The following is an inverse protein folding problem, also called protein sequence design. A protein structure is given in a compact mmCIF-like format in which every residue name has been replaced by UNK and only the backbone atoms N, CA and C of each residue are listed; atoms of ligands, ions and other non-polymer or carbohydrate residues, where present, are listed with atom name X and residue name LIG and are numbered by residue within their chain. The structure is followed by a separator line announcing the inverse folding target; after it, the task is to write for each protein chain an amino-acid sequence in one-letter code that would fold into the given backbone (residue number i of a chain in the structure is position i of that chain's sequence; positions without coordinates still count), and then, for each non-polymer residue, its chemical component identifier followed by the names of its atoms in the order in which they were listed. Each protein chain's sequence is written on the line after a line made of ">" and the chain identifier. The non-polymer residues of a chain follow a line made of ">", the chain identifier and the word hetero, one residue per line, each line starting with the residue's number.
data_IF_418267020990
#
_entry.id   IF_418267020990
#
_cell.length_a   1.000
_cell.length_b   1.000
_cell.length_c   1.000
_cell.angle_alpha   90.00
_cell.angle_beta   90.00
_cell.angle_gamma   90.00
#
_symmetry.space_group_name_H-M   'P 1'
#
loop_
_entity.id
_entity.type
_entity.pdbx_description
1 polymer ?
#
# COMPACT_ATOMS: atom_id res chain seq x y z
N UNK A 1 -6.09 1.79 16.88
CA UNK A 1 -5.29 0.98 15.71
C UNK A 1 -3.98 1.98 15.59
N UNK A 2 -3.02 1.32 15.54
CA UNK A 2 -1.76 1.64 15.49
C UNK A 2 -1.07 1.26 14.10
N UNK A 3 -0.51 2.17 13.39
CA UNK A 3 0.01 1.69 12.31
C UNK A 3 1.31 1.41 12.29
N UNK A 4 2.02 0.47 11.75
CA UNK A 4 3.55 0.10 11.90
C UNK A 4 4.62 0.76 11.57
N UNK A 5 4.27 2.00 10.54
CA UNK A 5 5.60 2.14 10.50
C UNK A 5 4.97 3.74 8.86
N UNK A 6 5.72 4.91 9.24
CA UNK A 6 5.50 5.40 8.34
C UNK A 6 6.08 5.52 7.09
N UNK A 7 5.62 5.30 5.89
CA UNK A 7 6.67 4.90 5.12
C UNK A 7 6.42 6.18 3.76
N UNK A 8 7.63 6.80 3.44
CA UNK A 8 7.65 7.89 2.73
C UNK A 8 9.14 7.90 1.09
N UNK A 9 9.03 8.57 0.21
CA UNK A 9 9.22 8.99 -0.97
C UNK A 9 10.87 9.93 -0.46
N UNK A 10 12.10 10.21 -1.52
CA UNK A 10 13.00 10.80 -1.31
C UNK A 10 13.00 12.30 -0.94
N UNK A 11 12.20 12.84 -1.20
CA UNK A 11 11.88 13.80 -1.15
C UNK A 11 11.63 14.18 0.70
N UNK A 12 10.83 13.69 0.91
CA UNK A 12 10.88 13.34 2.84
C UNK A 12 12.10 12.81 3.18
N UNK A 13 12.28 11.45 2.96
CA UNK A 13 13.70 11.01 3.78
C UNK A 13 14.98 11.66 3.35
N UNK A 14 15.48 12.40 2.54
CA UNK A 14 16.43 13.06 2.76
C UNK A 14 16.76 14.35 3.90
N UNK A 15 15.56 14.67 4.26
CA UNK A 15 15.41 15.94 5.48
C UNK A 15 15.84 14.81 6.89
N UNK A 16 16.74 15.60 7.59
CA UNK A 16 17.63 15.07 8.74
C UNK A 16 16.24 15.23 9.77
N UNK A 17 15.51 17.00 9.62
CA UNK A 17 14.36 17.18 10.48
C UNK A 17 13.24 15.88 10.57
N UNK A 18 12.83 16.11 9.34
CA UNK A 18 11.51 14.84 9.01
C UNK A 18 11.92 13.80 10.03
N UNK A 19 13.06 12.81 9.93
CA UNK A 19 13.44 11.74 10.07
C UNK A 19 13.76 11.77 11.86
N UNK A 20 14.06 13.22 12.67
CA UNK A 20 14.26 13.47 13.90
C UNK A 20 13.24 13.56 14.18
N UNK A 21 11.61 14.35 13.93
CA UNK A 21 10.47 14.99 14.16
C UNK A 21 9.53 13.16 14.52
N UNK A 22 10.03 12.32 13.68
CA UNK A 22 9.31 11.03 13.52
C UNK A 22 9.95 9.99 14.63
N UNK A 23 11.04 10.48 15.11
CA UNK A 23 11.60 10.13 16.09
C UNK A 23 11.30 10.32 17.60
N UNK A 24 11.33 11.38 17.46
CA UNK A 24 10.68 12.43 18.58
C UNK A 24 9.08 11.71 18.97
N UNK A 25 8.20 11.87 17.89
CA UNK A 25 6.89 11.08 18.09
C UNK A 25 7.12 9.92 18.27
N UNK A 26 8.04 9.39 18.94
CA UNK A 26 7.83 7.82 19.12
C UNK A 26 7.28 6.73 17.65
N UNK A 27 7.60 7.08 16.60
CA UNK A 27 6.94 6.47 15.45
C UNK A 27 7.86 5.73 14.14
N UNK A 28 7.26 4.46 13.80
CA UNK A 28 8.32 3.42 13.50
C UNK A 28 8.18 3.90 12.20
N UNK A 29 9.41 4.01 11.29
CA UNK A 29 9.60 5.06 9.72
C UNK A 29 10.65 4.28 8.85
N UNK A 30 9.86 3.71 7.81
CA UNK A 30 10.74 3.59 6.78
C UNK A 30 10.54 4.43 5.71
N UNK A 31 11.70 5.09 5.45
CA UNK A 31 11.92 6.54 3.98
C UNK A 31 12.62 5.98 2.99
N UNK A 32 12.96 6.42 2.11
CA UNK A 32 13.65 6.43 0.84
C UNK A 32 14.52 7.53 0.93
N UNK A 33 15.57 7.37 0.57
CA UNK A 33 16.94 8.32 0.64
C UNK A 33 17.58 8.21 -0.87
N UNK A 34 17.80 9.62 -1.18
CA UNK A 34 18.59 9.48 -2.63
C UNK A 34 19.73 8.88 -2.61
N UNK A 35 20.11 8.04 -3.72
CA UNK A 35 21.66 7.21 -4.07
C UNK A 35 22.24 8.05 -3.74
N UNK A 36 22.29 9.29 -4.42
CA UNK A 36 23.61 10.64 -4.03
C UNK A 36 23.67 11.25 -2.94
N UNK A 37 22.36 10.75 -1.74
CA UNK A 37 22.33 11.44 -0.54
C UNK A 37 23.77 11.12 -0.28
N UNK A 38 24.67 13.00 0.33
CA UNK A 38 26.04 12.76 0.48
C UNK A 38 25.99 13.04 2.32
N UNK A 39 26.59 11.96 2.69
CA UNK A 39 27.53 12.34 4.60
C UNK A 39 28.77 12.41 4.45
N UNK A 40 28.99 13.39 5.67
CA UNK A 40 30.42 13.35 5.71
C UNK A 40 30.62 11.70 6.01
N UNK A 41 31.60 11.55 5.40
CA UNK A 41 32.83 10.44 5.66
C UNK A 41 34.23 10.55 5.68
N UNK A 42 35.23 9.84 6.33
CA UNK A 42 36.47 9.89 6.38
C UNK A 42 36.87 8.88 4.62
N UNK A 43 38.08 9.50 4.35
CA UNK A 43 38.86 9.28 3.39
C UNK A 43 38.42 7.82 2.49
N UNK A 44 38.63 6.76 2.34
CA UNK A 44 38.18 6.02 1.15
C UNK A 44 36.69 5.00 1.83
N UNK A 45 35.97 5.68 3.12
CA UNK A 45 34.49 5.54 3.45
C UNK A 45 33.54 5.40 1.88
N UNK A 46 32.37 4.95 2.26
CA UNK A 46 31.04 5.14 2.19
C UNK A 46 30.72 6.36 1.96
N UNK A 47 30.49 7.33 0.90
CA UNK A 47 30.38 9.05 1.08
C UNK A 47 28.44 8.91 0.44
N UNK A 48 28.38 7.65 0.02
CA UNK A 48 26.89 7.76 -0.54
C UNK A 48 26.24 6.65 0.16
N UNK A 49 24.58 6.78 0.09
CA UNK A 49 23.83 5.26 -0.26
C UNK A 49 24.13 4.16 -1.06
N UNK A 50 24.58 4.63 -2.69
CA UNK A 50 25.12 3.96 -3.58
C UNK A 50 25.96 3.17 -3.45
N UNK A 51 27.46 4.39 -3.16
CA UNK A 51 28.77 3.44 -2.70
C UNK A 51 29.02 2.81 -1.71
N UNK A 52 27.90 2.49 -0.52
CA UNK A 52 28.06 1.85 0.38
C UNK A 52 26.97 0.22 0.11
N UNK A 53 26.25 0.67 -0.55
CA UNK A 53 25.89 -0.34 -1.25
C UNK A 53 26.55 -1.02 -2.78
N UNK A 54 27.41 -0.52 -3.11
CA UNK A 54 28.61 -1.16 -4.18
C UNK A 54 29.64 -1.88 -3.18
N UNK A 55 29.27 -1.71 -1.91
CA UNK A 55 30.67 -2.38 -1.21
C UNK A 55 29.96 -3.80 -0.63
N UNK A 56 28.87 -4.26 -0.93
CA UNK A 56 28.22 -5.56 -0.42
C UNK A 56 28.52 -6.44 -1.64
N UNK A 57 28.72 -7.94 -0.57
CA UNK A 57 29.43 -9.01 -1.51
C UNK A 57 28.31 -9.46 -2.50
N UNK A 58 28.13 -9.74 -3.21
CA UNK A 58 27.35 -10.01 -4.67
C UNK A 58 28.18 -11.22 -4.97
N UNK A 59 28.11 -12.77 -5.12
CA UNK A 59 28.59 -13.85 -6.19
C UNK A 59 27.41 -14.37 -7.41
N UNK A 60 26.40 -13.56 -7.27
CA UNK A 60 25.27 -14.20 -7.70
C UNK A 60 24.60 -14.97 -7.24
N UNK A 61 23.48 -15.22 -7.63
CA UNK A 61 22.25 -15.73 -6.91
C UNK A 61 22.18 -17.10 -6.18
N UNK A 62 23.07 -17.72 -6.71
CA UNK A 62 23.79 -18.97 -5.99
C UNK A 62 24.42 -18.95 -4.48
N UNK A 63 25.11 -17.57 -4.57
CA UNK A 63 26.21 -17.22 -3.81
C UNK A 63 25.69 -15.64 -3.06
N UNK A 64 24.62 -15.30 -2.86
CA UNK A 64 24.65 -13.81 -2.92
C UNK A 64 25.32 -13.06 -1.81
N UNK A 65 25.98 -13.61 -0.73
CA UNK A 65 26.67 -13.06 -0.46
C UNK A 65 26.48 -12.51 0.69
N UNK A 66 26.53 -10.98 1.30
CA UNK A 66 25.55 -9.88 1.97
C UNK A 66 24.26 -10.10 2.07
N UNK A 67 23.57 -9.94 0.44
CA UNK A 67 22.10 -9.99 0.13
C UNK A 67 21.09 -11.20 0.33
N UNK A 68 19.71 -11.01 0.97
CA UNK A 68 18.69 -11.74 1.27
C UNK A 68 17.82 -11.83 -0.11
N UNK A 69 17.82 -13.10 -0.70
CA UNK A 69 16.48 -12.97 -1.41
C UNK A 69 14.97 -12.73 -1.07
N UNK A 70 13.95 -11.83 -1.67
CA UNK A 70 13.24 -11.12 -0.97
C UNK A 70 11.94 -11.41 -2.09
N UNK A 71 10.71 -11.95 -1.65
CA UNK A 71 9.64 -12.76 -2.73
C UNK A 71 8.78 -11.34 -2.41
N UNK A 72 8.03 -11.05 -3.16
CA UNK A 72 6.97 -9.59 -3.02
C UNK A 72 6.07 -10.91 -3.82
N UNK A 73 4.65 -11.27 -3.15
CA UNK A 73 4.06 -11.39 -3.47
C UNK A 73 2.54 -10.67 -3.46
N UNK A 74 1.92 -10.70 -4.85
CA UNK A 74 0.83 -9.57 -5.19
C UNK A 74 -0.48 -10.25 -5.60
N UNK A 75 -1.94 -9.47 -5.32
CA UNK A 75 -3.11 -9.89 -5.21
C UNK A 75 -3.80 -10.68 -6.15
N UNK A 76 -3.20 -10.16 -7.64
CA UNK A 76 -3.76 -10.92 -8.61
C UNK A 76 -2.21 -12.53 -8.91
N UNK A 77 -1.74 -12.83 -7.87
CA UNK A 77 -1.34 -13.76 -7.98
C UNK A 77 0.30 -14.07 -8.50
N UNK A 78 0.93 -12.61 -8.92
CA UNK A 78 2.22 -12.48 -9.69
C UNK A 78 2.82 -12.23 -8.28
N UNK A 79 4.02 -12.66 -8.74
CA UNK A 79 5.32 -12.85 -7.60
C UNK A 79 6.69 -12.20 -8.57
N UNK A 80 7.19 -11.43 -7.69
CA UNK A 80 8.73 -10.48 -8.10
C UNK A 80 9.61 -11.19 -6.98
N UNK A 81 10.73 -11.24 -7.46
CA UNK A 81 12.06 -11.75 -6.88
C UNK A 81 12.72 -10.66 -6.41
N UNK A 82 12.89 -9.89 -5.67
CA UNK A 82 13.99 -8.77 -5.02
C UNK A 82 14.96 -9.44 -4.45
N UNK A 83 16.32 -8.36 -4.32
CA UNK A 83 17.02 -8.99 -3.31
C UNK A 83 17.30 -7.84 -2.45
N UNK A 84 17.46 -8.20 -0.97
CA UNK A 84 17.42 -7.08 0.14
C UNK A 84 19.07 -7.12 0.93
N UNK A 85 19.48 -5.80 1.51
CA UNK A 85 20.59 -6.10 2.18
C UNK A 85 21.32 -4.91 3.06
N UNK A 86 21.65 -5.41 4.18
CA UNK A 86 22.28 -3.95 5.10
C UNK A 86 23.68 -3.44 4.72
N UNK A 87 23.43 -1.89 4.61
CA UNK A 87 24.41 -1.16 4.26
C UNK A 87 25.04 -0.41 5.41
N UNK A 88 26.53 -0.32 5.44
CA UNK A 88 26.64 0.67 6.56
C UNK A 88 27.12 2.25 5.95
N UNK A 89 26.88 3.65 6.73
CA UNK A 89 27.14 4.71 5.95
C UNK A 89 27.06 6.06 7.21
N UNK A 90 28.35 6.25 7.13
CA UNK A 90 28.33 6.94 8.38
C UNK A 90 27.62 6.11 9.43
N UNK A 91 26.57 6.95 10.46
CA UNK A 91 26.45 6.62 11.19
C UNK A 91 25.50 5.38 11.26
N UNK A 92 24.95 5.41 9.93
CA UNK A 92 23.64 4.68 9.58
C UNK A 92 24.71 2.84 9.51
N UNK A 93 23.82 2.06 10.04
CA UNK A 93 23.91 0.49 9.81
C UNK A 93 22.90 -0.28 10.53
N UNK A 94 23.53 -1.91 9.97
CA UNK A 94 22.42 -2.99 10.80
C UNK A 94 22.15 -2.99 11.99
N UNK A 95 23.28 -2.56 12.87
CA UNK A 95 22.99 -2.03 14.58
C UNK A 95 23.29 -0.94 15.15
N UNK A 96 23.07 -0.08 14.29
CA UNK A 96 22.36 1.67 14.62
C UNK A 96 21.12 1.73 14.76
N UNK A 97 20.87 3.08 15.61
CA UNK A 97 19.85 3.53 15.78
C UNK A 97 18.36 3.75 14.30
N UNK A 98 19.51 3.73 13.29
CA UNK A 98 19.06 4.26 12.10
C UNK A 98 19.96 2.93 10.47
N UNK A 99 18.81 1.70 10.60
CA UNK A 99 19.49 1.27 9.44
C UNK A 99 19.50 1.93 8.34
N UNK A 100 20.64 1.30 7.18
CA UNK A 100 20.46 1.49 5.81
C UNK A 100 20.16 -0.09 4.89
N UNK A 101 19.17 0.12 4.59
CA UNK A 101 18.66 -1.11 3.86
C UNK A 101 18.67 -0.65 1.97
N UNK A 102 18.79 -2.01 1.66
CA UNK A 102 19.26 -1.64 -0.11
C UNK A 102 18.30 -2.63 -0.77
N UNK A 103 17.29 -2.21 -1.03
CA UNK A 103 16.66 -3.35 -2.27
C UNK A 103 16.25 -3.33 -3.89
N UNK A 104 16.89 -4.65 -4.37
CA UNK A 104 16.89 -4.06 -5.78
C UNK A 104 16.51 -5.44 -6.36
N UNK A 105 16.48 -5.36 -7.88
CA UNK A 105 15.91 -6.77 -8.64
C UNK A 105 17.59 -6.72 -8.89
N UNK A 106 18.26 -5.93 -9.11
CA UNK A 106 19.75 -6.45 -9.42
C UNK A 106 20.94 -6.30 -9.26
N UNK A 107 21.36 -6.77 -7.74
CA UNK A 107 22.82 -6.27 -7.06
C UNK A 107 24.09 -6.05 -7.60
N UNK A 108 24.13 -6.85 -9.03
CA UNK A 108 25.53 -6.29 -9.81
C UNK A 108 25.57 -5.17 -10.15
N UNK A 109 24.32 -4.24 -10.66
CA UNK A 109 24.64 -3.14 -11.35
C UNK A 109 23.74 -1.89 -10.43
N UNK A 110 22.75 -1.97 -9.83
CA UNK A 110 22.38 -1.61 -8.75
C UNK A 110 21.36 -0.18 -9.63
N UNK A 111 20.68 -0.23 -10.86
CA UNK A 111 20.31 0.30 -11.55
C UNK A 111 18.89 1.31 -10.81
N UNK A 112 19.38 2.68 -11.30
CA UNK A 112 18.49 3.86 -10.20
C UNK A 112 16.88 3.47 -10.37
N UNK A 113 16.05 2.52 -11.29
CA UNK A 113 14.88 2.87 -11.49
C UNK A 113 14.15 1.52 -10.74
N UNK A 114 15.24 0.45 -10.48
CA UNK A 114 15.25 -1.16 -10.10
C UNK A 114 15.85 -0.93 -8.48
N UNK A 115 16.31 0.21 -7.84
CA UNK A 115 16.98 -0.33 -6.39
C UNK A 115 16.40 1.42 -5.81
N UNK A 116 15.99 0.14 -4.60
CA UNK A 116 15.34 1.60 -3.55
C UNK A 116 16.82 1.49 -2.09
N UNK A 117 17.08 2.21 -1.62
CA UNK A 117 17.70 2.71 -0.90
C UNK A 117 16.82 3.71 0.43
N UNK A 118 16.64 2.96 1.56
CA UNK A 118 15.68 2.94 2.43
C UNK A 118 16.66 3.36 4.13
N UNK A 119 15.96 4.02 4.56
CA UNK A 119 16.52 4.64 6.14
C UNK A 119 14.97 3.78 6.69
N UNK A 120 15.85 3.43 7.95
CA UNK A 120 15.10 3.28 8.83
C UNK A 120 14.99 3.43 10.53
N UNK A 121 14.33 3.36 11.43
CA UNK A 121 14.40 3.22 13.07
C UNK A 121 14.11 1.66 13.74
N UNK A 122 13.26 0.51 12.74
CA UNK A 122 13.00 0.04 13.28
C UNK A 122 14.11 -1.04 13.22
N UNK A 123 14.48 -1.87 14.42
CA UNK A 123 15.59 -2.45 14.99
C UNK A 123 15.91 -4.07 14.49
N UNK A 124 16.67 -4.34 13.59
CA UNK A 124 17.22 -5.72 13.20
C UNK A 124 17.00 -6.47 14.30
N UNK A 125 15.91 -7.64 13.54
CA UNK A 125 15.63 -8.74 14.36
C UNK A 125 16.97 -8.90 14.93
N UNK A 126 17.05 -9.52 16.23
CA UNK A 126 18.50 -10.18 17.57
C UNK A 126 19.64 -8.94 17.59
N UNK A 127 19.40 -7.34 16.71
CA UNK A 127 20.24 -6.76 16.76
C UNK A 127 20.38 -5.77 18.18
N UNK A 128 21.75 -5.25 18.48
CA UNK A 128 21.24 -4.68 19.78
C UNK A 128 20.39 -3.59 20.32
N UNK A 129 19.61 -3.43 19.23
CA UNK A 129 18.06 -2.47 19.84
C UNK A 129 17.10 -3.22 19.95
N UNK A 130 17.32 -4.37 19.46
CA UNK A 130 16.05 -5.37 19.78
C UNK A 130 15.24 -5.42 20.79
N UNK A 131 14.03 -5.25 21.40
CA UNK A 131 13.42 -5.14 22.75
C UNK A 131 13.37 -6.74 22.91
N UNK A 132 13.61 -7.68 21.90
CA UNK A 132 13.67 -8.96 22.75
C UNK A 132 14.54 -9.54 22.84
N UNK A 133 15.68 -8.87 22.71
CA UNK A 133 17.08 -9.18 23.29
C UNK A 133 17.23 -7.83 24.87
N UNK A 134 16.37 -7.01 24.98
CA UNK A 134 16.80 -5.85 25.68
C UNK A 134 17.37 -4.99 25.62
N UNK A 135 17.47 -5.01 23.93
CA UNK A 135 17.69 -3.34 23.61
C UNK A 135 16.07 -2.48 23.82
N UNK A 136 17.11 -1.19 23.66
CA UNK A 136 16.03 0.41 24.00
C UNK A 136 15.30 0.94 22.83
N UNK A 137 15.16 0.21 21.50
CA UNK A 137 14.05 0.67 20.84
C UNK A 137 12.73 0.61 21.32
N UNK A 138 11.60 1.91 21.11
CA UNK A 138 10.41 1.21 21.31
C UNK A 138 9.74 1.08 20.14
N UNK A 139 10.18 0.22 19.05
CA UNK A 139 9.43 -0.22 18.16
C UNK A 139 9.98 -2.00 17.94
N UNK A 140 8.72 -2.53 17.53
CA UNK A 140 9.36 -4.35 17.49
C UNK A 140 10.14 -4.35 16.24
N UNK A 141 10.94 -5.25 16.00
CA UNK A 141 11.89 -5.58 15.08
C UNK A 141 11.60 -5.92 13.73
N UNK A 142 12.26 -5.42 12.79
CA UNK A 142 11.68 -5.48 11.44
C UNK A 142 12.95 -6.17 10.66
N UNK A 143 12.36 -7.66 9.57
CA UNK A 143 13.71 -8.19 8.92
C UNK A 143 13.80 -7.48 7.51
N UNK A 144 14.40 -7.97 6.59
CA UNK A 144 14.61 -7.38 5.44
C UNK A 144 13.27 -7.44 4.22
N UNK A 145 13.09 -8.42 4.60
CA UNK A 145 11.36 -9.04 3.79
C UNK A 145 10.09 -7.62 4.24
N UNK A 146 10.16 -7.46 5.68
CA UNK A 146 9.47 -6.62 6.14
C UNK A 146 9.34 -4.81 5.94
N UNK A 147 10.54 -4.59 5.52
CA UNK A 147 11.01 -3.56 5.52
C UNK A 147 10.54 -3.03 4.08
N UNK A 148 10.88 -4.04 2.63
CA UNK A 148 10.79 -4.29 1.38
C UNK A 148 9.08 -4.72 1.48
N UNK A 149 8.43 -5.35 2.19
CA UNK A 149 6.83 -5.13 2.21
C UNK A 149 6.20 -3.87 2.24
N UNK A 150 7.01 -3.36 3.47
CA UNK A 150 6.46 -1.74 4.11
C UNK A 150 7.01 -0.81 3.12
N UNK A 151 8.00 -0.41 2.45
CA UNK A 151 8.08 0.24 1.42
C UNK A 151 7.62 0.51 0.38
N UNK A 152 7.13 -1.04 -0.28
CA UNK A 152 6.63 -1.08 -1.23
C UNK A 152 4.93 -1.17 -1.58
N UNK A 153 4.67 -0.80 0.09
CA UNK A 153 3.17 -0.48 0.02
C UNK A 153 3.08 1.22 -0.15
N UNK A 154 4.13 2.40 -0.41
CA UNK A 154 4.15 3.48 -0.69
C UNK A 154 4.03 3.37 -2.16
N UNK A 155 3.47 2.70 -2.94
CA UNK A 155 2.74 2.86 -4.19
C UNK A 155 1.50 3.15 -4.30
N UNK A 156 0.72 2.83 -3.13
CA UNK A 156 -1.11 2.61 -3.24
C UNK A 156 -0.89 4.39 -2.50
N UNK A 157 0.10 5.05 -2.39
CA UNK A 157 -0.27 6.60 -2.32
C UNK A 157 -0.67 6.74 -3.82
N UNK A 158 0.39 6.40 -4.57
CA UNK A 158 0.28 7.13 -5.77
C UNK A 158 -0.76 6.62 -6.49
N UNK A 159 -1.51 4.93 -6.62
CA UNK A 159 -2.76 4.56 -7.23
C UNK A 159 -3.77 5.54 -6.71
N UNK A 160 -3.80 5.42 -5.30
CA UNK A 160 -4.80 6.18 -4.71
C UNK A 160 -4.93 7.61 -5.02
N UNK A 161 -4.18 8.40 -5.44
CA UNK A 161 -4.09 9.31 -5.68
C UNK A 161 -4.40 9.83 -7.50
N UNK A 162 -4.13 8.40 -7.82
CA UNK A 162 -4.86 8.48 -9.68
C UNK A 162 -6.17 8.25 -9.31
N UNK A 163 -6.73 7.13 -8.67
CA UNK A 163 -8.37 7.08 -8.62
C UNK A 163 -9.44 8.15 -7.81
N UNK A 164 -8.54 9.13 -6.90
CA UNK A 164 -8.88 10.49 -6.89
C UNK A 164 -9.39 11.52 -7.53
N UNK A 165 -8.22 11.23 -8.63
CA UNK A 165 -8.59 12.37 -9.66
C UNK A 165 -9.40 11.85 -10.91
N UNK A 166 -9.00 11.16 -11.15
CA UNK A 166 -9.44 10.12 -12.15
C UNK A 166 -11.44 9.80 -12.12
N UNK A 167 -11.32 9.59 -10.85
CA UNK A 167 -12.29 8.18 -10.88
C UNK A 167 -13.62 9.67 -9.81
N UNK A 168 -12.80 10.06 -9.22
CA UNK A 168 -13.74 10.83 -8.45
C UNK A 168 -14.09 12.25 -8.18
N UNK A 169 -13.61 12.78 -9.22
CA UNK A 169 -13.79 14.10 -9.48
C UNK A 169 -12.98 15.04 -8.97
N UNK A 170 -11.66 15.06 -8.57
CA UNK A 170 -11.19 15.66 -7.65
C UNK A 170 -10.75 17.24 -8.48
N UNK A 171 -10.65 17.46 -9.91
CA UNK A 171 -10.62 18.17 -11.01
C UNK A 171 -11.96 19.29 -11.23
N UNK A 172 -13.30 18.32 -11.27
CA UNK A 172 -14.60 18.89 -10.95
C UNK A 172 -15.31 19.54 -10.63
N UNK A 173 -14.76 20.40 -9.98
CA UNK A 173 -15.55 21.80 -9.26
C UNK A 173 -15.76 22.69 -10.15
N UNK A 174 -16.87 22.73 -10.06
CA UNK A 174 -18.27 23.89 -10.61
C UNK A 174 -18.01 24.97 -10.29
N UNK A 175 -17.02 25.65 -8.98
CA UNK A 175 -17.19 26.53 -8.31
C UNK A 175 -15.68 27.67 -8.82
N UNK A 176 -15.81 29.03 -8.37
CA UNK A 176 -14.08 29.66 -8.72
C UNK A 176 -13.47 29.75 -7.48
N UNK A 177 -14.02 29.72 -6.14
CA UNK A 177 -13.87 30.23 -4.95
C UNK A 177 -12.71 29.49 -4.53
N UNK A 178 -11.48 29.57 -3.90
CA UNK A 178 -10.58 29.43 -3.31
C UNK A 178 -10.82 28.26 -2.14
N UNK A 179 -12.09 28.86 -1.30
CA UNK A 179 -12.29 28.24 -0.11
C UNK A 179 -13.37 27.04 -0.39
N UNK A 180 -14.32 27.32 -1.90
CA UNK A 180 -15.06 26.22 -2.34
C UNK A 180 -14.54 25.07 -2.85
N UNK A 181 -13.26 25.49 -3.66
CA UNK A 181 -12.21 24.56 -3.98
C UNK A 181 -11.72 23.43 -2.92
N UNK A 182 -11.08 23.89 -1.75
CA UNK A 182 -10.78 23.14 -0.75
C UNK A 182 -11.53 21.76 -0.11
N UNK A 183 -12.90 22.94 -0.35
CA UNK A 183 -14.46 22.26 0.56
C UNK A 183 -14.32 20.87 -0.58
N UNK A 184 -14.59 21.17 -1.93
CA UNK A 184 -14.91 19.74 -2.95
C UNK A 184 -13.47 18.75 -2.22
N UNK A 185 -12.09 19.24 -2.41
CA UNK A 185 -11.08 18.25 -2.68
C UNK A 185 -11.36 17.70 -1.12
N UNK A 186 -11.46 18.46 0.29
CA UNK A 186 -11.73 17.50 1.21
C UNK A 186 -12.75 16.73 1.06
N UNK A 187 -13.80 17.22 0.24
CA UNK A 187 -15.17 15.58 0.55
C UNK A 187 -14.78 14.82 -0.47
N UNK A 188 -13.95 15.05 -1.21
CA UNK A 188 -13.41 14.01 -2.04
C UNK A 188 -12.15 12.82 -1.16
N UNK A 189 -11.70 13.78 -0.96
CA UNK A 189 -10.97 12.77 0.26
C UNK A 189 -11.90 12.31 0.93
N UNK A 190 -12.60 12.79 1.86
CA UNK A 190 -13.43 11.50 3.05
C UNK A 190 -14.03 10.52 1.79
N UNK A 191 -14.71 10.82 0.49
CA UNK A 191 -15.36 10.08 -0.17
C UNK A 191 -14.39 8.86 -0.48
N UNK A 192 -13.27 9.19 -0.83
CA UNK A 192 -12.38 7.77 -0.95
C UNK A 192 -12.13 7.33 0.39
N UNK A 193 -11.94 7.78 1.27
CA UNK A 193 -11.63 6.99 2.83
C UNK A 193 -12.96 6.28 3.06
N UNK A 194 -14.03 6.88 2.91
CA UNK A 194 -15.36 5.74 3.12
C UNK A 194 -15.46 4.81 2.36
N UNK A 195 -15.10 4.69 1.09
CA UNK A 195 -14.81 3.67 -0.02
C UNK A 195 -14.12 2.70 0.98
N UNK A 196 -12.92 2.86 1.43
CA UNK A 196 -11.87 1.97 1.83
C UNK A 196 -12.33 1.78 2.79
N UNK A 197 -12.64 2.29 4.07
CA UNK A 197 -13.62 1.87 4.97
C UNK A 197 -14.58 0.79 4.78
N UNK A 198 -15.57 0.98 3.65
CA UNK A 198 -16.33 0.25 2.88
C UNK A 198 -15.73 -1.30 3.02
N UNK A 199 -14.59 -1.15 1.88
CA UNK A 199 -14.49 -2.45 1.61
C UNK A 199 -13.74 -3.16 2.41
N UNK A 200 -12.67 -2.42 3.26
CA UNK A 200 -12.20 -3.32 4.63
C UNK A 200 -13.11 -4.06 5.27
N UNK A 201 -14.18 -3.29 5.29
CA UNK A 201 -15.18 -3.98 6.36
C UNK A 201 -15.92 -5.47 5.61
N UNK A 202 -16.00 -4.84 4.13
CA UNK A 202 -16.78 -6.28 3.47
C UNK A 202 -15.52 -7.13 3.51
N UNK A 203 -14.53 -6.70 3.06
CA UNK A 203 -13.70 -7.75 2.70
C UNK A 203 -13.52 -8.50 4.40
N UNK A 204 -13.40 -8.32 5.80
CA UNK A 204 -13.51 -8.70 6.92
C UNK A 204 -14.79 -9.54 6.97
N UNK A 205 -15.58 -9.49 6.31
CA UNK A 205 -17.16 -10.24 6.74
C UNK A 205 -16.98 -11.20 5.44
N UNK A 206 -16.10 -11.65 4.85
CA UNK A 206 -15.91 -12.97 4.33
C UNK A 206 -16.39 -14.52 4.22
N UNK A 207 -17.59 -14.60 4.23
CA UNK A 207 -17.82 -15.86 4.06
C UNK A 207 -17.58 -17.10 4.59
N UNK A 208 -18.75 -17.69 5.70
CA UNK A 208 -19.17 -18.78 5.54
C UNK A 208 -19.79 -18.87 4.30
N UNK A 209 -20.07 -20.17 3.74
CA UNK A 209 -20.70 -20.94 2.83
C UNK A 209 -22.55 -20.65 3.12
N UNK A 210 -23.05 -19.99 2.03
CA UNK A 210 -24.46 -20.13 2.19
C UNK A 210 -25.03 -21.78 2.48
N UNK A 211 -25.52 -21.86 3.94
CA UNK A 211 -25.83 -23.37 4.40
C UNK A 211 -27.26 -23.58 3.13
N UNK A 212 -27.09 -24.97 3.07
CA UNK A 212 -28.88 -25.16 2.14
C UNK A 212 -29.84 -24.32 2.44
N UNK A 213 -30.32 -23.32 1.77
CA UNK A 213 -31.33 -22.90 2.13
C UNK A 213 -32.39 -23.78 2.30
N UNK A 214 -33.13 -23.82 3.58
CA UNK A 214 -34.27 -24.52 4.03
C UNK A 214 -35.40 -23.65 3.73
N UNK A 215 -35.90 -24.31 2.46
CA UNK A 215 -37.50 -23.73 2.20
C UNK A 215 -38.80 -23.93 2.95
N UNK A 216 -38.48 -22.99 4.43
CA UNK A 216 -39.91 -22.67 4.90
C UNK A 216 -40.80 -21.98 4.56
N UNK A 217 -41.64 -22.37 3.87
CA UNK A 217 -43.30 -21.55 3.84
C UNK A 217 -43.66 -20.38 4.14
N UNK A 218 -43.36 -19.74 2.53
CA UNK A 218 -44.43 -19.06 1.86
C UNK A 218 -46.31 -18.84 2.89
N UNK A 219 -46.45 -17.81 3.50
CA UNK A 219 -47.57 -18.19 4.12
C UNK A 219 -48.50 -17.20 2.96
N UNK A 220 -49.87 -17.69 2.50
CA UNK A 220 -51.09 -18.22 2.01
C UNK A 220 -51.79 -17.12 1.93
N UNK A 221 -52.06 -16.44 0.54
CA UNK A 221 -52.89 -15.38 0.52
C UNK A 221 -53.54 -15.95 -1.43
N UNK A 222 -54.44 -16.37 -1.40
CA UNK A 222 -54.97 -16.57 -2.96
C UNK A 222 -56.21 -16.37 -2.95
N UNK A 223 -57.44 -16.21 -4.22
CA UNK A 223 -57.18 -16.35 -5.46
C UNK A 223 -57.27 -15.29 -6.28
N UNK A 224 -57.05 -15.23 -7.74
CA UNK A 224 -57.79 -14.86 -8.86
C UNK A 224 -57.12 -15.41 -10.14
N UNK A 225 -57.31 -15.77 -11.76
CA UNK A 225 -57.16 -16.65 -12.18
C UNK A 225 -56.04 -15.99 -13.59
N UNK A 226 -55.86 -17.25 -14.22
CA UNK A 226 -54.76 -17.30 -15.55
C UNK A 226 -55.74 -17.36 -16.51
N UNK A 227 -54.98 -17.43 -17.96
CA UNK A 227 -53.90 -17.21 -18.49
C UNK A 227 -53.65 -16.16 -19.64
N UNK A 228 -52.68 -15.96 -20.16
CA UNK A 228 -51.80 -16.24 -21.30
C UNK A 228 -50.48 -16.15 -22.15
N UNK A 229 -49.48 -16.72 -22.32
CA UNK A 229 -48.13 -16.82 -22.83
C UNK A 229 -48.53 -16.95 -24.70
N UNK A 230 -47.51 -16.14 -25.57
CA UNK A 230 -46.06 -16.55 -25.33
C UNK A 230 -44.88 -15.55 -26.47
N UNK A 231 -44.01 -15.90 -26.74
CA UNK A 231 -42.16 -15.88 -27.27
C UNK A 231 -41.59 -14.48 -27.06
N UNK A 232 -40.77 -15.49 -26.37
CA UNK A 232 -38.94 -14.98 -27.14
C UNK A 232 -38.50 -14.31 -27.92
N UNK A 233 -37.43 -13.91 -27.40
CA UNK A 233 -35.94 -13.44 -28.02
C UNK A 233 -36.07 -12.15 -28.70
N UNK A 234 -35.22 -10.90 -27.79
CA UNK A 234 -34.04 -10.81 -28.33
C UNK A 234 -33.03 -10.06 -27.33
N UNK A 235 -31.59 -10.39 -26.72
CA UNK A 235 -31.09 -9.60 -26.07
C UNK A 235 -29.86 -8.56 -27.05
N UNK A 236 -29.88 -6.99 -27.04
CA UNK A 236 -29.39 -6.02 -27.42
C UNK A 236 -28.07 -5.59 -25.96
N UNK A 237 -27.39 -5.71 -26.29
CA UNK A 237 -26.25 -5.03 -25.30
C UNK A 237 -26.26 -3.66 -25.09
N UNK A 238 -26.78 -2.85 -24.96
CA UNK A 238 -26.76 -1.43 -24.48
C UNK A 238 -26.57 -1.19 -23.11
N UNK A 239 -26.19 0.15 -22.96
CA UNK A 239 -25.46 0.38 -21.37
C UNK A 239 -27.10 1.09 -21.11
N UNK A 240 -26.96 0.67 -19.57
CA UNK A 240 -28.59 0.68 -19.45
C UNK A 240 -28.14 1.57 -18.47
N UNK A 241 -28.53 3.02 -18.70
CA UNK A 241 -29.18 3.70 -18.38
C UNK A 241 -30.64 3.65 -17.54
N UNK A 242 -31.17 3.74 -16.16
CA UNK A 242 -31.81 2.94 -15.43
C UNK A 242 -33.03 3.64 -16.30
N UNK A 243 -34.05 1.97 -16.46
CA UNK A 243 -34.76 2.06 -17.40
C UNK A 243 -36.24 2.54 -16.95
N UNK A 244 -36.21 2.79 -15.23
CA UNK A 244 -37.65 2.85 -14.72
C UNK A 244 -37.39 4.19 -13.51
N UNK A 245 -38.23 5.27 -13.77
CA UNK A 245 -38.48 6.06 -12.54
C UNK A 245 -39.07 5.23 -11.19
N UNK A 246 -37.86 5.47 -10.04
CA UNK A 246 -38.11 4.77 -9.16
C UNK A 246 -39.32 6.01 -8.19
N UNK A 247 -40.85 5.00 -8.49
CA UNK A 247 -41.96 5.51 -7.37
C UNK A 247 -41.62 6.69 -6.32
N UNK A 248 -40.55 6.10 -5.62
CA UNK A 248 -40.05 6.64 -4.30
C UNK A 248 -38.41 7.14 -4.29
N UNK A 249 -38.45 8.28 -3.62
CA UNK A 249 -36.62 8.61 -3.53
C UNK A 249 -36.17 7.42 -2.87
N UNK A 250 -35.27 6.49 -3.67
CA UNK A 250 -34.46 5.25 -2.66
C UNK A 250 -32.72 5.84 -2.48
N UNK A 251 -32.71 5.81 -1.37
CA UNK A 251 -30.97 6.06 -1.42
C UNK A 251 -30.14 4.76 -2.27
N UNK A 252 -29.18 5.74 -3.32
CA UNK A 252 -28.38 5.06 -4.16
C UNK A 252 -27.37 4.07 -3.10
N UNK A 253 -28.07 2.77 -3.30
CA UNK A 253 -27.24 1.77 -2.68
C UNK A 253 -25.26 2.05 -3.16
N UNK A 254 -24.63 3.16 -1.80
CA UNK A 254 -23.06 3.40 -2.51
C UNK A 254 -22.19 2.41 -1.77
N UNK A 255 -22.42 1.11 -1.22
CA UNK A 255 -21.60 0.38 -1.12
C UNK A 255 -21.58 -0.58 -2.30
N UNK A 256 -21.75 -0.84 -2.32
CA UNK A 256 -21.82 -1.76 -4.37
C UNK A 256 -20.38 -1.05 -5.15
N UNK A 257 -20.96 0.36 -5.11
CA UNK A 257 -20.08 1.16 -6.05
C UNK A 257 -18.66 1.75 -5.95
N UNK A 258 -18.85 1.67 -4.07
CA UNK A 258 -17.44 2.12 -2.96
C UNK A 258 -16.82 0.70 -2.96
N UNK A 259 -17.15 -0.25 -3.01
CA UNK A 259 -16.68 -1.18 -3.29
C UNK A 259 -15.61 -1.82 -4.57
N UNK A 260 -16.33 -1.45 -5.52
CA UNK A 260 -15.94 -1.81 -7.03
C UNK A 260 -14.70 -0.78 -7.00
N UNK A 261 -15.05 0.69 -7.10
CA UNK A 261 -14.02 1.84 -7.02
C UNK A 261 -12.60 1.40 -6.44
N UNK A 262 -12.49 0.33 -5.35
CA UNK A 262 -11.06 0.36 -4.42
C UNK A 262 -10.76 -0.98 -4.89
N UNK A 263 -11.89 -1.66 -5.27
CA UNK A 263 -11.14 -3.60 -5.97
C UNK A 263 -10.39 -3.31 -7.21
N UNK A 264 -10.57 -2.26 -7.80
CA UNK A 264 -9.48 -2.08 -8.84
C UNK A 264 -7.92 -1.35 -8.36
N UNK A 265 -8.37 -0.78 -7.27
CA UNK A 265 -6.77 -0.67 -6.86
C UNK A 265 -6.38 -1.85 -6.25
N UNK A 266 -6.97 -2.43 -5.74
CA UNK A 266 -6.54 -3.53 -5.04
C UNK A 266 -5.89 -4.67 -5.79
N UNK A 267 -6.40 -5.11 -6.70
CA UNK A 267 -5.88 -6.18 -7.69
C UNK A 267 -4.63 -6.41 -7.69
N UNK A 268 -3.52 -4.82 -8.00
CA UNK A 268 -2.58 -5.39 -7.94
C UNK A 268 -1.65 -5.02 -6.84
N UNK A 269 -2.41 -5.10 -5.76
CA UNK A 269 -1.63 -4.93 -4.14
C UNK A 269 -0.74 -6.20 -3.86
N UNK A 270 0.52 -5.37 -3.12
CA UNK A 270 1.00 -6.47 -2.38
C UNK A 270 0.09 -7.63 -1.47
N UNK A 271 0.36 -8.65 -1.19
CA UNK A 271 -0.02 -9.71 -0.11
C UNK A 271 0.45 -9.74 0.90
N UNK A 272 0.48 -9.99 2.51
CA UNK A 272 0.87 -10.07 3.71
C UNK A 272 1.80 -11.05 3.68
#
# INVERSE_FOLDING_TARGET
>A
MDFRAVVADCAYGDLDDFRGELRQAGTGWVVAVRPKRGTWAYGPDAHTPRDAAARLRWSGPEKPGDWQPVQRRFRDGHTEMWWAAEASLGFWGPDRLTRLVVATTDPATLRDKATWYLATNLPRPGGPHDPAGGGDSPHPPAGLPEIVRLYGLRHWVEQGYKQIKDELGWADFQVRSDIAIRRHQSLVHCAFSFCWTTWISDSTSGSAPPGPASDTELERGRPGPIPSIPLSLTRPIGTQLAPHAARRPQLADPGHRAVTLVESLVHRAPTT
#
